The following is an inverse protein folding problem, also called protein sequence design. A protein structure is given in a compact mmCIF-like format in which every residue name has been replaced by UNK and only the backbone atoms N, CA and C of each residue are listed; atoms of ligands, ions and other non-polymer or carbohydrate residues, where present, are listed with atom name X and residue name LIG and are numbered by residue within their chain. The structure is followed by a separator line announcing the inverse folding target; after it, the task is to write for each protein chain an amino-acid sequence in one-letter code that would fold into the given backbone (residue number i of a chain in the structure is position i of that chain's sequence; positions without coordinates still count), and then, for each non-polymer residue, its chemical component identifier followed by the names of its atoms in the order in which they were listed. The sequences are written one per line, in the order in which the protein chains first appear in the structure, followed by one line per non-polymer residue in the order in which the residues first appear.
data_IF_815521581003
#
_entry.id   IF_815521581003
#
_cell.length_a   1.000
_cell.length_b   1.000
_cell.length_c   1.000
_cell.angle_alpha   90.00
_cell.angle_beta   90.00
_cell.angle_gamma   90.00
#
_symmetry.space_group_name_H-M   'P 1'
#
loop_
_entity.id
_entity.type
_entity.pdbx_description
1 polymer ?
#
# COMPACT_ATOMS: atom_id res chain seq x y z
N UNK A 1 36.84 18.09 9.68
CA UNK A 1 36.02 18.22 9.19
C UNK A 1 35.18 17.66 8.98
N UNK A 2 33.86 17.29 10.00
CA UNK A 2 32.99 16.69 9.76
C UNK A 2 31.78 17.79 8.73
N UNK A 3 32.05 17.12 7.23
CA UNK A 3 30.79 17.72 6.69
C UNK A 3 29.73 17.60 6.70
N UNK A 4 28.91 19.04 6.73
CA UNK A 4 27.42 19.12 7.37
C UNK A 4 26.52 18.12 6.42
N UNK A 5 25.49 17.34 7.02
CA UNK A 5 24.79 16.67 5.87
C UNK A 5 23.78 17.20 5.13
N UNK A 6 23.57 17.32 3.66
CA UNK A 6 22.60 18.43 3.24
C UNK A 6 21.56 18.07 3.68
N UNK A 7 19.86 18.80 3.61
CA UNK A 7 18.79 18.69 3.59
C UNK A 7 18.62 17.03 3.19
N UNK A 8 18.52 17.11 1.88
CA UNK A 8 18.00 15.72 1.02
C UNK A 8 18.84 14.53 2.19
N UNK A 9 19.97 14.69 2.32
CA UNK A 9 20.89 13.45 3.19
C UNK A 9 20.15 13.16 4.61
N UNK A 10 19.59 14.26 5.29
CA UNK A 10 19.22 14.43 6.81
C UNK A 10 17.69 13.56 6.51
N UNK A 11 17.05 13.98 5.15
CA UNK A 11 15.09 13.57 5.59
C UNK A 11 15.75 11.99 4.70
N UNK A 12 17.12 11.55 3.72
CA UNK A 12 16.92 9.97 3.88
C UNK A 12 17.95 9.30 5.37
N UNK A 13 18.12 9.95 5.84
CA UNK A 13 18.19 9.00 7.48
C UNK A 13 17.35 8.81 8.02
N UNK A 14 16.31 9.79 7.95
CA UNK A 14 15.40 9.83 8.82
C UNK A 14 14.27 8.39 7.93
N UNK A 15 13.85 8.88 6.75
CA UNK A 15 13.56 7.54 6.11
C UNK A 15 13.90 5.96 6.46
N UNK A 16 15.45 5.66 6.15
CA UNK A 16 16.02 4.78 6.84
C UNK A 16 15.35 4.09 7.87
N UNK A 17 15.60 5.51 9.16
CA UNK A 17 15.07 4.94 10.40
C UNK A 17 13.45 4.84 10.22
N UNK A 18 12.91 5.21 9.82
CA UNK A 18 11.28 5.08 9.65
C UNK A 18 11.04 3.52 9.24
N UNK A 19 12.11 3.57 8.06
CA UNK A 19 11.93 2.18 7.56
C UNK A 19 12.23 0.90 8.13
N UNK A 20 13.61 1.38 8.85
CA UNK A 20 13.88 0.01 10.13
C UNK A 20 12.75 -0.28 10.95
N UNK A 21 12.27 0.77 11.72
CA UNK A 21 11.12 0.71 12.73
C UNK A 21 10.02 -0.05 11.72
N UNK A 22 9.66 0.01 10.88
CA UNK A 22 8.18 -0.77 10.30
C UNK A 22 9.20 -2.15 9.81
N UNK A 23 9.89 -2.42 9.26
CA UNK A 23 10.27 -3.83 9.36
C UNK A 23 10.54 -4.31 10.30
N UNK A 24 10.99 -4.02 11.15
CA UNK A 24 11.90 -4.39 12.94
C UNK A 24 10.37 -5.01 13.34
N UNK A 25 9.30 -4.12 13.29
CA UNK A 25 7.80 -4.85 14.03
C UNK A 25 7.41 -5.67 13.40
N UNK A 26 7.34 -5.91 11.84
CA UNK A 26 6.83 -6.90 10.87
C UNK A 26 7.38 -8.38 11.41
N UNK A 27 8.96 -8.32 11.32
CA UNK A 27 9.89 -9.16 11.47
C UNK A 27 9.59 -9.45 12.78
N UNK A 28 9.35 -9.08 13.77
CA UNK A 28 9.29 -9.17 15.44
C UNK A 28 7.57 -10.01 15.53
N UNK A 29 6.67 -9.25 14.63
CA UNK A 29 5.12 -10.47 14.59
C UNK A 29 5.15 -11.73 14.00
N UNK A 30 6.53 -12.25 13.11
CA UNK A 30 6.54 -13.16 12.62
C UNK A 30 6.80 -14.60 13.50
N UNK A 31 6.03 -14.88 14.70
CA UNK A 31 6.28 -15.86 15.54
C UNK A 31 5.59 -16.97 14.66
N UNK A 32 6.59 -17.97 14.40
CA UNK A 32 6.23 -19.38 14.13
C UNK A 32 4.62 -20.10 14.30
N UNK A 33 4.03 -20.16 15.12
CA UNK A 33 2.55 -20.37 15.76
C UNK A 33 1.31 -20.46 14.93
N UNK A 34 1.83 -19.27 14.38
CA UNK A 34 0.44 -18.66 13.71
C UNK A 34 0.51 -19.22 12.31
N UNK A 35 1.37 -19.35 11.33
CA UNK A 35 1.28 -20.35 10.12
C UNK A 35 1.04 -21.75 9.64
N UNK A 36 1.18 -22.11 11.58
CA UNK A 36 0.97 -23.79 11.89
C UNK A 36 -0.77 -23.69 12.42
N UNK A 37 -1.19 -22.53 12.76
CA UNK A 37 -2.82 -22.89 13.09
C UNK A 37 -3.39 -22.77 12.16
N UNK A 38 -3.21 -21.60 11.42
CA UNK A 38 -3.91 -21.77 9.54
C UNK A 38 -3.93 -22.55 8.69
N UNK A 39 -2.75 -23.44 8.76
CA UNK A 39 -2.88 -24.58 7.78
C UNK A 39 -4.14 -25.58 8.20
N UNK A 40 -4.03 -25.58 9.79
CA UNK A 40 -4.82 -26.67 10.42
C UNK A 40 -6.47 -26.39 10.47
N UNK A 41 -6.58 -25.17 10.16
CA UNK A 41 -8.06 -24.65 10.20
C UNK A 41 -8.97 -24.32 9.17
N UNK A 42 -8.29 -23.04 8.23
CA UNK A 42 -9.02 -23.15 7.02
C UNK A 42 -9.08 -24.07 5.90
N UNK A 43 -10.66 -23.86 5.60
CA UNK A 43 -10.87 -24.71 4.64
C UNK A 43 -10.48 -24.31 3.16
N UNK A 44 -9.84 -25.33 2.43
CA UNK A 44 -9.15 -25.11 1.09
C UNK A 44 -10.14 -24.15 0.30
N UNK A 45 -11.29 -24.62 0.47
CA UNK A 45 -12.74 -23.97 -0.41
C UNK A 45 -12.56 -22.19 -0.32
N UNK A 46 -12.49 -21.97 0.51
CA UNK A 46 -12.65 -20.83 1.48
C UNK A 46 -11.84 -19.89 1.12
N UNK A 47 -10.84 -20.61 1.17
CA UNK A 47 -9.23 -19.45 0.76
C UNK A 47 -9.17 -19.18 -0.68
N UNK A 48 -9.61 -20.27 -1.47
CA UNK A 48 -9.78 -20.43 -2.72
C UNK A 48 -11.01 -19.02 -3.65
N UNK A 49 -12.09 -19.34 -2.96
CA UNK A 49 -13.29 -18.11 -2.77
C UNK A 49 -12.34 -16.85 -2.85
N UNK A 50 -11.69 -16.61 -1.75
CA UNK A 50 -11.39 -15.26 -1.44
C UNK A 50 -10.34 -14.85 -2.56
N UNK A 51 -9.57 -15.52 -2.69
CA UNK A 51 -8.31 -15.46 -3.63
C UNK A 51 -9.05 -15.08 -4.85
N UNK A 52 -9.73 -16.17 -5.60
CA UNK A 52 -10.45 -15.59 -6.66
C UNK A 52 -11.36 -14.19 -6.89
N UNK A 53 -11.80 -13.76 -5.74
CA UNK A 53 -12.44 -12.54 -5.57
C UNK A 53 -11.19 -11.53 -5.54
N UNK A 54 -10.61 -11.90 -5.21
CA UNK A 54 -9.15 -10.51 -4.95
C UNK A 54 -8.03 -10.58 -6.43
N UNK A 55 -8.34 -11.34 -7.04
CA UNK A 55 -8.12 -12.27 -8.78
C UNK A 55 -8.58 -11.13 -9.02
N UNK A 56 -9.75 -11.15 -9.21
CA UNK A 56 -11.75 -10.53 -9.78
C UNK A 56 -11.24 -8.85 -9.94
N UNK A 57 -11.16 -8.96 -8.06
CA UNK A 57 -10.86 -7.58 -8.41
C UNK A 57 -9.77 -6.69 -8.65
N UNK A 58 -8.83 -7.11 -8.80
CA UNK A 58 -7.47 -6.40 -9.43
C UNK A 58 -7.36 -6.12 -10.80
N UNK A 59 -8.19 -7.79 -11.24
CA UNK A 59 -8.18 -7.57 -12.59
C UNK A 59 -8.85 -6.73 -13.08
N UNK A 60 -10.32 -6.51 -12.58
CA UNK A 60 -11.72 -5.49 -12.76
C UNK A 60 -11.09 -3.66 -12.91
N UNK A 61 -10.17 -3.70 -11.43
CA UNK A 61 -9.99 -2.28 -11.51
C UNK A 61 -8.82 -1.70 -12.30
N UNK A 62 -7.67 -2.74 -12.22
CA UNK A 62 -6.82 -2.20 -13.25
C UNK A 62 -7.16 -2.09 -14.81
N UNK A 63 -7.56 -3.08 -15.54
CA UNK A 63 -8.55 -3.14 -16.54
C UNK A 63 -9.62 -1.70 -16.76
N UNK A 64 -10.57 -1.53 -15.68
CA UNK A 64 -12.03 -0.42 -16.01
C UNK A 64 -11.70 0.32 -14.71
N UNK A 65 -11.48 0.30 -13.75
CA UNK A 65 -11.59 0.87 -12.31
C UNK A 65 -10.33 1.76 -12.49
N UNK A 66 -9.88 2.25 -12.66
CA UNK A 66 -8.81 3.27 -12.44
C UNK A 66 -9.43 4.85 -13.06
N UNK A 67 -10.22 4.70 -14.02
CA UNK A 67 -10.67 6.08 -14.53
C UNK A 67 -12.00 6.00 -13.39
N UNK A 68 -12.77 4.79 -12.73
CA UNK A 68 -13.66 5.02 -11.41
C UNK A 68 -13.32 5.68 -9.91
N UNK A 69 -11.92 5.10 -9.99
CA UNK A 69 -11.45 5.46 -8.99
C UNK A 69 -10.77 7.40 -8.71
N UNK A 70 -10.37 7.39 -9.59
CA UNK A 70 -9.52 8.75 -10.32
C UNK A 70 -11.23 9.91 -9.90
N UNK A 71 -12.67 9.30 -10.50
CA UNK A 71 -13.44 10.34 -9.89
C UNK A 71 -13.70 10.92 -8.28
N UNK A 72 -13.19 9.50 -7.61
CA UNK A 72 -13.33 10.09 -6.54
C UNK A 72 -12.32 10.88 -5.61
N UNK A 73 -11.25 11.34 -6.21
CA UNK A 73 -10.24 12.29 -5.53
C UNK A 73 -9.91 13.46 -6.72
N UNK A 74 -9.52 14.00 -6.27
CA UNK A 74 -8.89 15.11 -7.38
C UNK A 74 -7.67 15.64 -7.63
N UNK A 75 -7.57 14.67 -8.61
CA UNK A 75 -6.27 14.08 -9.05
C UNK A 75 -5.27 15.09 -9.82
N UNK A 76 -5.68 15.94 -10.83
CA UNK A 76 -5.01 17.25 -11.31
C UNK A 76 -4.54 18.45 -10.17
N UNK A 77 -5.18 18.38 -8.96
CA UNK A 77 -4.80 18.90 -7.73
C UNK A 77 -3.54 18.13 -7.19
N UNK A 78 -3.81 16.90 -6.87
CA UNK A 78 -2.07 16.34 -6.75
C UNK A 78 -0.90 16.50 -7.34
N UNK A 79 -1.58 16.45 -8.97
CA UNK A 79 -0.51 16.76 -9.69
C UNK A 79 0.27 17.52 -9.60
N UNK A 80 -0.50 19.04 -9.93
CA UNK A 80 -0.12 20.32 -9.45
C UNK A 80 0.35 20.59 -8.18
N UNK A 81 -0.26 20.27 -7.33
CA UNK A 81 0.91 20.18 -5.58
C UNK A 81 1.88 20.04 -5.98
N UNK A 82 2.41 18.21 -6.21
CA UNK A 82 3.70 17.60 -6.37
C UNK A 82 4.25 18.49 -7.34
N UNK A 83 4.17 19.06 -8.60
CA UNK A 83 5.04 19.96 -9.15
C UNK A 83 5.52 21.46 -8.74
N UNK A 84 4.91 22.08 -8.05
CA UNK A 84 4.91 23.00 -6.93
C UNK A 84 6.16 22.61 -5.79
N UNK A 85 5.56 21.93 -5.43
CA UNK A 85 6.68 21.33 -4.28
C UNK A 85 8.12 20.47 -4.72
N UNK A 86 8.13 19.93 -5.74
CA UNK A 86 8.96 19.51 -6.64
C UNK A 86 10.00 20.73 -7.46
N UNK A 87 9.49 21.55 -8.11
CA UNK A 87 9.92 22.92 -8.51
C UNK A 87 10.83 23.57 -6.67
N UNK A 88 10.04 23.61 -6.06
CA UNK A 88 10.60 24.04 -4.68
C UNK A 88 11.97 23.35 -4.01
N UNK A 89 11.69 22.31 -4.29
CA UNK A 89 13.01 21.35 -3.95
C UNK A 89 13.87 21.22 -4.83
N UNK A 90 13.63 21.42 -5.88
CA UNK A 90 14.81 21.99 -6.76
C UNK A 90 15.63 23.21 -6.96
N UNK A 91 14.59 24.09 -6.27
CA UNK A 91 15.32 25.66 -6.13
C UNK A 91 15.93 25.60 -4.74
N UNK A 92 15.10 25.39 -3.75
CA UNK A 92 15.79 25.98 -2.83
C UNK A 92 16.42 24.96 -1.85
N UNK A 93 16.12 23.71 -2.07
CA UNK A 93 16.42 22.83 -1.52
C UNK A 93 16.97 22.00 -0.08
N UNK A 94 15.86 22.93 0.66
CA UNK A 94 15.71 22.73 2.03
C UNK A 94 15.05 21.86 2.50
N UNK A 95 14.90 22.10 3.54
CA UNK A 95 14.71 20.70 4.75
C UNK A 95 13.12 20.50 4.86
N UNK A 96 13.14 21.93 4.66
CA UNK A 96 10.91 22.65 5.19
C UNK A 96 9.87 22.33 4.03
N UNK A 97 10.52 22.00 2.71
CA UNK A 97 9.95 21.70 1.57
C UNK A 97 9.50 20.67 1.74
N UNK A 98 10.91 19.54 1.46
CA UNK A 98 10.65 18.14 1.54
C UNK A 98 9.70 17.17 2.95
N UNK A 99 9.86 18.27 4.41
CA UNK A 99 8.99 17.71 5.27
C UNK A 99 7.52 18.06 4.62
N UNK A 100 7.21 19.26 4.34
CA UNK A 100 5.97 19.40 3.46
C UNK A 100 5.25 18.30 2.91
N UNK A 101 6.02 18.07 2.04
CA UNK A 101 5.33 16.71 1.00
C UNK A 101 5.32 15.45 1.64
N UNK A 102 6.45 15.05 2.43
CA UNK A 102 6.33 14.05 3.34
C UNK A 102 5.13 14.17 4.24
N UNK A 103 4.84 15.40 4.90
CA UNK A 103 3.71 15.50 5.63
C UNK A 103 1.90 14.98 5.05
N UNK A 104 2.36 15.53 3.92
CA UNK A 104 0.74 15.40 2.90
C UNK A 104 0.46 13.85 2.60
N UNK A 105 1.66 13.48 1.82
CA UNK A 105 2.05 11.70 1.61
C UNK A 105 1.00 10.86 3.44
N UNK A 106 2.07 11.52 3.89
CA UNK A 106 1.61 10.55 5.38
C UNK A 106 0.14 11.14 6.08
N UNK A 107 -0.74 11.96 5.20
CA UNK A 107 -1.74 11.72 5.69
C UNK A 107 -3.25 10.78 4.73
N UNK A 108 -2.51 10.69 3.78
CA UNK A 108 -3.45 9.53 2.75
C UNK A 108 -3.57 8.15 3.92
N UNK A 109 -3.20 7.83 4.85
CA UNK A 109 -3.26 7.05 5.66
C UNK A 109 -3.87 7.45 7.18
N UNK A 110 -4.29 8.81 6.74
CA UNK A 110 -4.74 9.21 8.17
C UNK A 110 -5.95 9.01 7.78
N UNK A 111 -6.83 7.88 8.49
CA UNK A 111 -8.49 7.78 7.96
C UNK A 111 -9.41 8.85 8.77
N UNK A 112 -9.48 9.86 8.22
CA UNK A 112 -10.13 10.68 8.90
C UNK A 112 -11.84 10.26 8.80
N UNK A 113 -12.18 9.93 10.03
CA UNK A 113 -13.34 9.21 10.66
C UNK A 113 -14.49 10.52 10.51
N UNK A 114 -13.98 11.74 9.14
CA UNK A 114 -14.59 12.83 9.12
C UNK A 114 -14.55 13.56 7.74
N UNK A 115 -13.97 13.03 6.93
CA UNK A 115 -14.34 12.73 5.54
C UNK A 115 -15.84 12.59 4.40
N UNK A 116 -16.64 12.52 5.25
CA UNK A 116 -17.84 11.63 4.71
C UNK A 116 -19.17 13.05 5.03
N UNK A 117 -18.26 13.90 4.56
CA UNK A 117 -19.42 15.05 4.78
C UNK A 117 -19.63 15.84 3.18
N UNK A 118 -18.57 15.43 2.23
CA UNK A 118 -18.66 16.15 1.42
C UNK A 118 -17.99 15.72 -0.18
N UNK A 119 -17.69 14.83 -0.31
CA UNK A 119 -17.01 14.05 -1.55
C UNK A 119 -18.17 13.68 -2.53
N UNK A 120 -19.38 13.94 -2.26
CA UNK A 120 -19.92 12.85 -3.41
C UNK A 120 -20.94 11.86 -3.59
N UNK A 121 -20.32 10.94 -2.93
CA UNK A 121 -20.63 9.50 -2.72
C UNK A 121 -21.14 9.35 -1.43
N UNK A 122 -22.53 8.68 -1.19
CA UNK A 122 -22.98 8.69 0.32
C UNK A 122 -22.13 7.45 1.06
N UNK A 123 -21.34 8.42 2.38
CA UNK A 123 -21.18 7.58 3.40
C UNK A 123 -22.21 7.84 4.40
N UNK A 124 -23.22 8.22 4.36
CA UNK A 124 -24.15 7.84 5.42
C UNK A 124 -24.45 6.38 5.81
N UNK A 125 -23.45 5.46 6.35
CA UNK A 125 -23.59 4.13 6.87
C UNK A 125 -22.66 3.86 8.09
N UNK A 126 -22.58 4.63 9.29
CA UNK A 126 -22.12 3.89 10.13
C UNK A 126 -23.29 2.96 10.62
N UNK A 127 -23.36 1.62 10.39
CA UNK A 127 -24.89 0.91 10.62
C UNK A 127 -24.77 -0.48 10.29
N UNK A 128 -24.35 -0.41 9.14
CA UNK A 128 -24.97 -1.41 8.67
C UNK A 128 -23.89 -2.34 7.35
N UNK A 129 -23.16 -3.41 8.09
CA UNK A 129 -22.35 -4.42 6.90
C UNK A 129 -21.28 -4.01 6.65
N UNK A 130 -20.66 -5.19 5.33
CA UNK A 130 -19.33 -4.87 4.97
C UNK A 130 -19.07 -4.88 3.59
N UNK A 131 -18.09 -3.86 3.41
CA UNK A 131 -17.61 -3.88 1.90
C UNK A 131 -17.34 -4.80 0.91
N UNK A 132 -17.82 -5.29 0.06
CA UNK A 132 -17.26 -6.23 -0.78
C UNK A 132 -15.84 -6.37 -1.40
N UNK A 133 -15.38 -7.50 -1.72
CA UNK A 133 -13.74 -7.30 -1.55
C UNK A 133 -13.45 -6.58 -2.75
N UNK A 134 -14.00 -6.31 -4.07
CA UNK A 134 -13.96 -5.26 -5.26
C UNK A 134 -13.61 -3.44 -4.23
N UNK A 135 -14.98 -3.46 -3.15
CA UNK A 135 -14.73 -1.88 -2.53
C UNK A 135 -13.38 -2.21 -1.58
N UNK A 136 -13.33 -3.08 -1.15
CA UNK A 136 -11.87 -2.51 0.08
C UNK A 136 -10.72 -3.04 -1.11
N UNK A 137 -10.35 -3.28 -2.37
CA UNK A 137 -9.58 -3.19 -3.19
C UNK A 137 -9.58 -1.86 -3.83
N UNK A 138 -10.61 -1.24 -4.48
CA UNK A 138 -10.77 -0.19 -4.40
C UNK A 138 -10.74 1.05 -3.93
N UNK A 139 -10.79 1.07 -2.73
CA UNK A 139 -10.03 2.06 -1.48
C UNK A 139 -8.64 1.79 -1.14
N UNK A 140 -8.13 0.55 -1.31
CA UNK A 140 -6.60 0.21 -1.29
C UNK A 140 -5.94 0.86 -2.61
N UNK A 141 -6.20 0.64 -3.61
CA UNK A 141 -5.88 1.11 -4.90
C UNK A 141 -5.87 2.67 -4.87
N UNK A 142 -7.27 3.11 -4.76
CA UNK A 142 -7.09 4.66 -4.45
C UNK A 142 -6.28 5.19 -3.33
N UNK A 143 -5.96 4.63 -2.29
CA UNK A 143 -4.96 5.24 -1.41
C UNK A 143 -3.30 5.20 -1.89
N UNK A 144 -3.55 4.14 -2.48
CA UNK A 144 -1.74 4.27 -2.83
C UNK A 144 -1.64 5.25 -4.05
N UNK A 145 -2.76 5.07 -5.32
CA UNK A 145 -2.79 6.50 -6.14
C UNK A 145 -2.45 7.48 -5.58
N UNK A 146 -2.81 7.78 -4.69
CA UNK A 146 -2.70 9.40 -4.44
C UNK A 146 -1.16 9.27 -3.65
N UNK A 147 -0.69 8.74 -3.30
CA UNK A 147 0.52 8.48 -2.55
C UNK A 147 1.79 8.49 -3.87
N UNK A 148 1.35 7.72 -5.17
CA UNK A 148 1.98 7.74 -6.15
C UNK A 148 2.10 8.52 -6.72
N UNK A 149 0.71 9.88 -6.71
CA UNK A 149 0.82 10.95 -7.64
C UNK A 149 1.45 12.11 -6.39
N UNK A 150 1.02 12.27 -5.10
CA UNK A 150 2.28 12.98 -4.24
C UNK A 150 3.59 12.87 -4.40
N UNK A 151 3.70 11.48 -4.93
CA UNK A 151 5.44 11.65 -5.50
C UNK A 151 5.72 11.50 -6.64
N UNK A 152 5.26 12.05 -7.29
CA UNK A 152 5.12 12.11 -8.48
C UNK A 152 5.34 10.79 -9.55
N UNK A 153 4.26 9.91 -9.12
CA UNK A 153 4.52 8.67 -10.11
C UNK A 153 2.90 8.42 -10.55
N UNK A 154 2.83 8.22 -11.45
CA UNK A 154 1.44 7.28 -12.32
C UNK A 154 1.59 6.03 -12.64
N UNK A 155 0.55 5.74 -12.29
CA UNK A 155 0.02 4.30 -11.73
C UNK A 155 -0.77 3.47 -13.17
N UNK A 156 -0.63 4.36 -13.96
CA UNK A 156 -0.77 3.68 -15.42
C UNK A 156 -0.32 2.72 -16.09
N UNK A 157 0.52 2.91 -15.89
CA UNK A 157 1.72 1.54 -16.48
C UNK A 157 1.62 0.46 -16.22
N UNK A 158 2.00 -0.60 -17.07
CA UNK A 158 1.78 -2.00 -16.57
C UNK A 158 3.10 -2.15 -15.25
N UNK A 159 4.35 -1.86 -14.99
CA UNK A 159 5.26 -1.84 -14.37
C UNK A 159 4.65 -0.67 -13.31
N UNK A 160 4.19 0.19 -12.90
CA UNK A 160 3.65 0.89 -12.15
C UNK A 160 2.70 0.22 -11.24
N UNK A 161 1.48 -0.56 -12.26
CA UNK A 161 1.01 -1.40 -11.40
C UNK A 161 1.22 -2.98 -10.58
N UNK A 162 2.32 -3.26 -11.39
CA UNK A 162 3.05 -4.82 -10.80
C UNK A 162 3.96 -3.82 -9.48
N UNK A 163 4.91 -3.05 -9.26
CA UNK A 163 5.35 -2.25 -8.45
C UNK A 163 4.40 -2.20 -7.40
N UNK A 164 2.60 -1.73 -7.47
CA UNK A 164 1.93 -1.33 -6.50
C UNK A 164 1.41 -2.72 -5.32
N UNK A 165 1.26 -3.87 -6.49
CA UNK A 165 1.09 -4.95 -6.31
C UNK A 165 2.63 -5.50 -5.08
N UNK A 166 3.39 -5.81 -5.76
CA UNK A 166 4.76 -5.47 -4.45
C UNK A 166 4.81 -4.87 -3.53
N UNK A 167 4.38 -3.54 -3.43
CA UNK A 167 4.12 -2.60 -2.15
C UNK A 167 3.19 -3.69 -1.27
N UNK A 168 1.80 -3.69 -1.96
CA UNK A 168 1.03 -4.61 -0.88
C UNK A 168 1.89 -6.26 -0.77
N UNK A 169 2.35 -6.86 -1.23
CA UNK A 169 2.83 -8.05 -1.03
C UNK A 169 4.17 -8.21 -0.06
N UNK A 170 4.87 -6.57 0.22
CA UNK A 170 5.75 -6.25 1.37
C UNK A 170 5.10 -6.13 2.13
N UNK A 171 4.08 -4.90 2.14
CA UNK A 171 3.50 -4.13 3.44
C UNK A 171 2.63 -5.21 4.79
N UNK A 172 2.36 -6.81 3.43
CA UNK A 172 1.52 -7.82 4.40
C UNK A 172 2.42 -9.06 4.60
N UNK A 173 3.65 -9.17 4.09
CA UNK A 173 4.41 -10.45 5.10
C UNK A 173 5.24 -9.89 6.18
N UNK A 174 5.22 -11.25 6.91
CA UNK A 174 5.61 -11.35 8.39
C UNK A 174 7.41 -12.15 7.91
N UNK A 175 8.11 -12.15 9.21
CA UNK A 175 9.44 -12.75 9.41
C UNK A 175 10.24 -12.72 8.37
N UNK A 176 10.87 -14.00 7.80
CA UNK A 176 11.23 -13.97 6.47
C UNK A 176 11.44 -13.53 5.58
N UNK A 177 9.90 -13.92 5.12
CA UNK A 177 9.43 -13.47 3.82
C UNK A 177 9.24 -12.23 3.67
N UNK A 178 8.87 -11.26 4.80
CA UNK A 178 8.94 -9.94 4.81
C UNK A 178 10.30 -9.08 4.39
N UNK A 179 11.40 -10.18 4.30
CA UNK A 179 12.74 -9.42 4.30
C UNK A 179 12.84 -10.00 2.74
N UNK A 180 12.67 -10.85 2.60
CA UNK A 180 12.39 -11.06 1.20
C UNK A 180 11.41 -10.15 -0.14
N UNK A 181 10.55 -10.04 0.74
CA UNK A 181 9.38 -9.35 -0.32
C UNK A 181 10.30 -7.74 -0.14
N UNK A 182 10.85 -7.15 0.98
CA UNK A 182 11.46 -5.87 0.78
C UNK A 182 12.28 -5.92 -0.27
N UNK A 183 13.26 -6.85 0.13
CA UNK A 183 14.43 -6.82 -1.25
C UNK A 183 13.81 -7.01 -2.43
N UNK A 184 12.65 -7.57 -2.48
CA UNK A 184 12.02 -7.63 -4.25
C UNK A 184 11.77 -6.26 -4.51
N UNK A 185 10.60 -5.41 -3.50
CA UNK A 185 10.58 -3.86 -3.64
C UNK A 185 11.53 -2.92 -3.85
N UNK A 186 13.05 -3.30 -3.45
CA UNK A 186 13.91 -2.21 -3.26
C UNK A 186 14.98 -2.25 -4.65
N UNK A 187 14.56 -4.15 -4.92
CA UNK A 187 15.38 -4.59 -6.39
C UNK A 187 14.81 -3.59 -7.25
N UNK A 188 13.38 -3.13 -7.38
CA UNK A 188 12.63 -2.48 -8.64
C UNK A 188 13.24 -1.10 -8.34
N UNK A 189 13.69 -0.12 -6.92
CA UNK A 189 13.29 0.64 -7.21
C UNK A 189 14.77 0.88 -7.81
N UNK A 190 16.02 -0.23 -7.40
CA UNK A 190 17.42 -0.24 -7.90
C UNK A 190 17.05 -0.01 -9.79
N UNK A 191 16.27 -0.87 -9.90
CA UNK A 191 16.14 -1.33 -11.28
C UNK A 191 15.03 -1.72 -11.79
N UNK A 192 13.98 -0.78 -12.55
CA UNK A 192 12.79 -1.23 -13.12
C UNK A 192 12.06 -2.41 -13.63
N UNK A 193 13.57 -3.02 -14.51
CA UNK A 193 13.40 -3.91 -15.17
C UNK A 193 13.66 -5.75 -14.62
N UNK A 194 13.64 -5.85 -12.91
CA UNK A 194 13.70 -6.20 -12.00
C UNK A 194 12.18 -7.32 -11.83
N UNK A 195 11.33 -6.57 -12.37
CA UNK A 195 9.94 -7.03 -13.01
C UNK A 195 10.16 -7.53 -14.61
N UNK A 196 11.05 -7.67 -15.29
CA UNK A 196 11.03 -8.44 -16.97
C UNK A 196 10.41 -9.63 -16.54
N UNK A 197 9.99 -10.42 -17.36
CA UNK A 197 9.70 -11.40 -17.61
C UNK A 197 8.18 -12.01 -16.92
N UNK A 198 8.29 -11.27 -15.69
CA UNK A 198 6.32 -11.84 -14.83
C UNK A 198 5.30 -10.97 -15.47
N UNK A 199 4.61 -11.60 -15.61
CA UNK A 199 2.99 -10.85 -15.97
C UNK A 199 2.32 -10.49 -15.43
N UNK A 200 1.65 -9.38 -15.59
CA UNK A 200 0.90 -8.90 -14.52
C UNK A 200 -0.12 -9.58 -13.58
N UNK A 201 -0.77 -10.64 -14.55
CA UNK A 201 -1.69 -11.95 -14.28
C UNK A 201 -0.85 -12.51 -12.53
N UNK A 202 0.21 -13.11 -13.29
CA UNK A 202 1.33 -13.77 -11.73
C UNK A 202 1.20 -13.15 -10.40
N UNK A 203 1.60 -12.02 -10.85
CA UNK A 203 1.79 -10.94 -9.84
C UNK A 203 0.31 -10.56 -8.86
N UNK A 204 -0.70 -10.61 -9.68
CA UNK A 204 -2.37 -10.22 -9.32
C UNK A 204 -2.32 -11.77 -8.18
N UNK A 205 -2.28 -12.92 -8.92
CA UNK A 205 -2.50 -14.34 -8.55
C UNK A 205 -1.80 -14.51 -7.00
N UNK A 206 -0.46 -13.74 -7.18
CA UNK A 206 0.55 -13.87 -5.72
C UNK A 206 -0.11 -12.94 -4.65
N UNK A 207 -0.49 -12.37 -4.99
CA UNK A 207 -0.98 -11.04 -4.02
C UNK A 207 -2.44 -11.25 -4.00
N UNK A 208 -3.45 -11.54 -4.60
CA UNK A 208 -4.53 -12.29 -4.09
C UNK A 208 -4.44 -13.00 -3.09
N UNK A 209 -3.65 -14.64 -3.42
CA UNK A 209 -3.34 -15.49 -2.55
C UNK A 209 -3.09 -15.27 -0.94
N UNK A 210 -1.60 -13.71 -1.24
CA UNK A 210 -1.57 -13.44 0.21
C UNK A 210 -2.47 -12.86 0.85
N UNK A 211 -3.51 -11.62 0.31
CA UNK A 211 -4.59 -11.01 0.89
C UNK A 211 -5.60 -11.58 1.52
N UNK A 212 -5.53 -13.08 0.65
CA UNK A 212 -6.78 -14.09 0.91
C UNK A 212 -6.51 -14.64 2.48
N UNK A 213 -5.29 -15.14 2.30
CA UNK A 213 -4.77 -15.83 3.91
C UNK A 213 -4.84 -15.03 5.16
N UNK A 214 -4.15 -14.04 5.01
CA UNK A 214 -3.99 -12.22 5.74
C UNK A 214 -5.49 -12.35 6.10
N UNK A 215 -6.37 -12.07 5.66
CA UNK A 215 -7.87 -11.61 6.08
C UNK A 215 -8.03 -12.73 6.21
N UNK A 216 -8.53 -13.82 6.42
CA UNK A 216 -8.84 -15.13 6.87
C UNK A 216 -8.27 -15.33 8.41
N UNK A 217 -7.05 -15.05 8.75
CA UNK A 217 -6.46 -15.37 9.85
C UNK A 217 -6.70 -14.21 10.99
N UNK A 218 -7.10 -12.77 10.17
CA UNK A 218 -7.49 -11.87 11.12
C UNK A 218 -9.16 -12.10 11.46
N UNK A 219 -9.70 -12.58 10.72
CA UNK A 219 -11.19 -13.10 11.09
C UNK A 219 -11.18 -14.27 11.85
N UNK A 220 -10.49 -15.29 12.09
CA UNK A 220 -10.12 -15.85 13.16
C UNK A 220 -9.71 -15.92 14.56
N UNK A 221 -8.73 -14.88 14.81
CA UNK A 221 -8.40 -14.07 15.28
C UNK A 221 -8.90 -13.50 16.72
N UNK A 222 -10.23 -12.92 15.71
CA UNK A 222 -11.62 -11.64 16.19
C UNK A 222 -12.52 -13.49 17.08
N UNK A 223 -12.45 -14.62 16.94
CA UNK A 223 -13.36 -15.30 17.44
C UNK A 223 -14.56 -15.31 16.19
N UNK A 224 -14.59 -15.14 15.07
CA UNK A 224 -15.71 -15.41 14.29
C UNK A 224 -15.49 -16.28 13.47
N UNK A 225 -16.85 -17.32 13.65
CA UNK A 225 -16.94 -18.75 13.02
C UNK A 225 -17.19 -18.62 11.56
N UNK A 226 -16.02 -18.91 10.82
CA UNK A 226 -16.20 -18.31 9.12
C UNK A 226 -17.04 -19.59 7.99
N UNK A 227 -18.27 -20.08 8.78
CA UNK A 227 -18.87 -20.63 8.38
C UNK A 227 -20.13 -20.27 8.08
N UNK A 228 -20.51 -20.02 6.48
CA UNK A 228 -21.47 -18.37 6.07
C UNK A 228 -21.50 -16.98 6.42
N UNK A 229 -20.52 -17.00 7.37
CA UNK A 229 -20.61 -15.51 7.28
C UNK A 229 -19.34 -14.77 6.53
N UNK A 230 -19.81 -14.62 5.40
CA UNK A 230 -18.50 -13.96 4.66
C UNK A 230 -18.93 -12.40 4.68
N UNK A 231 -18.62 -11.59 6.11
CA UNK A 231 -19.20 -11.08 6.97
C UNK A 231 -18.10 -10.47 8.02
N UNK A 232 -17.05 -10.16 7.87
CA UNK A 232 -16.33 -9.21 9.31
C UNK A 232 -15.90 -8.05 9.13
N UNK A 233 -15.80 -6.93 9.46
CA UNK A 233 -15.07 -5.45 9.10
C UNK A 233 -13.68 -5.88 9.31
N UNK A 234 -13.00 -5.26 7.71
CA UNK A 234 -12.20 -4.87 7.24
C UNK A 234 -10.90 -4.44 8.04
N UNK A 235 -10.16 -4.45 8.84
CA UNK A 235 -9.33 -3.49 10.02
C UNK A 235 -8.76 -2.54 8.91
N UNK A 236 -8.72 -1.75 9.81
CA UNK A 236 -8.62 -0.18 9.20
C UNK A 236 -6.72 -0.31 9.01
N UNK A 237 -6.31 -1.29 10.41
CA UNK A 237 -5.22 -1.66 10.51
C UNK A 237 -3.88 -2.17 9.30
N UNK A 238 -4.38 -2.73 8.55
CA UNK A 238 -3.88 -3.28 7.57
C UNK A 238 -3.88 -2.56 6.79
N UNK A 239 -4.43 -1.61 6.04
CA UNK A 239 -4.76 -0.30 5.14
C UNK A 239 -3.64 1.24 5.81
N UNK A 240 -3.69 0.85 7.28
CA UNK A 240 -2.40 1.37 7.78
C UNK A 240 -1.66 1.09 7.61
N UNK A 241 -0.60 -0.32 7.56
CA UNK A 241 0.08 -0.81 7.09
C UNK A 241 0.48 -0.58 5.96
N UNK A 242 -0.35 -1.31 4.85
CA UNK A 242 -0.08 -0.88 2.98
C UNK A 242 0.23 0.66 2.78
N UNK A 243 -0.37 1.34 3.55
CA UNK A 243 -0.54 3.04 3.08
C UNK A 243 1.09 3.37 3.57
N UNK A 244 1.42 3.11 4.64
CA UNK A 244 2.67 3.40 5.45
C UNK A 244 3.82 2.67 4.85
N UNK A 245 3.92 1.83 4.60
CA UNK A 245 4.69 1.24 3.71
C UNK A 245 5.14 1.84 1.98
N UNK A 246 3.95 1.86 1.51
CA UNK A 246 3.70 2.39 0.23
C UNK A 246 4.14 3.79 0.31
N UNK A 247 4.07 5.03 1.26
CA UNK A 247 4.23 5.79 1.79
C UNK A 247 6.20 5.97 1.77
N UNK A 248 6.85 5.42 2.60
CA UNK A 248 7.98 4.54 2.62
C UNK A 248 8.89 4.72 1.41
N UNK A 249 8.46 3.78 0.39
CA UNK A 249 9.15 3.26 -0.64
C UNK A 249 8.54 4.07 -1.93
N UNK A 250 7.60 4.77 -1.80
CA UNK A 250 7.54 5.40 -3.25
C UNK A 250 8.43 7.33 -2.67
N UNK A 251 8.50 7.86 -1.31
CA UNK A 251 9.60 8.76 -0.49
C UNK A 251 10.92 8.04 -0.89
N UNK A 252 10.93 6.92 -0.71
CA UNK A 252 12.67 6.34 -1.23
C UNK A 252 12.89 6.27 -2.65
N UNK A 253 12.01 5.75 -3.47
CA UNK A 253 12.17 6.57 -5.10
C UNK A 253 12.33 7.46 -5.04
N UNK A 254 11.50 8.52 -4.66
CA UNK A 254 11.23 9.72 -4.82
C UNK A 254 12.91 10.58 -4.37
N UNK A 255 13.56 10.27 -3.17
CA UNK A 255 14.71 10.92 -2.89
C UNK A 255 16.15 10.49 -3.58
N UNK A 256 15.60 9.12 -4.17
CA UNK A 256 16.97 8.56 -5.20
C UNK A 256 16.64 9.36 -6.72
N UNK A 257 16.11 10.38 -7.02
CA UNK A 257 16.54 11.38 -7.91
C UNK A 257 17.28 12.52 -7.68
N UNK A 258 17.51 12.98 -6.77
CA UNK A 258 18.45 13.61 -6.36
C UNK A 258 19.40 13.25 -6.13
N UNK A 259 19.82 12.07 -6.23
CA UNK A 259 21.38 11.57 -6.15
C UNK A 259 22.28 11.28 -6.99
#
# INVERSE_FOLDING_TARGET
MIKRKTPIQKEMLLLKKQEQRFLEHRQKQGDSRLNQFLEDKIPDKLQATLEKAFFSAFKLIFVKGVSLIEKTYKREELEKDFKIHDYANQIKSDRKSLKTMRKQAGSVGKWNTAASGAAGIGMGLIGVGIPDIPVFTGFLLRSIYQISLKYGYSYETEEEKKWILLLIQGATAYGEEQRRRDEAVDAFIENERALLGRSLGEIIEETAGILSRELLYMKFLQGIPIVGVVGGAFDLKYMKEITAYAELKYRKRYYRSFV
#
